data_IF_745326923666
#
_entry.id   IF_745326923666
#
_cell.length_a   1.000
_cell.length_b   1.000
_cell.length_c   1.000
_cell.angle_alpha   90.00
_cell.angle_beta   90.00
_cell.angle_gamma   90.00
#
_symmetry.space_group_name_H-M   'P 1'
#
loop_
_entity.id
_entity.type
_entity.pdbx_description
1 polymer ?
#
# COMPACT_ATOMS: atom_id res chain seq x y z
N UNK A 1 -34.60 40.49 0.06
CA UNK A 1 -34.86 39.32 -0.08
C UNK A 1 -34.33 38.96 -0.86
N UNK A 2 -32.80 39.30 -0.96
CA UNK A 2 -31.81 38.63 -2.29
C UNK A 2 -30.30 38.27 -2.17
N UNK A 3 -30.28 38.19 -0.69
CA UNK A 3 -29.22 37.40 -0.45
C UNK A 3 -28.42 35.83 0.20
N UNK A 4 -29.93 35.10 -0.13
CA UNK A 4 -30.00 33.94 0.37
C UNK A 4 -29.79 32.67 -0.74
N UNK A 5 -29.66 33.21 -2.36
CA UNK A 5 -29.57 32.60 -3.14
C UNK A 5 -28.17 32.38 -4.20
N UNK A 6 -27.14 32.80 -3.27
CA UNK A 6 -26.04 32.65 -3.87
C UNK A 6 -24.49 31.32 -3.06
N UNK A 7 -25.56 30.94 -2.13
CA UNK A 7 -24.67 30.29 -0.85
C UNK A 7 -24.52 28.80 -1.14
N UNK A 8 -25.33 28.59 -2.53
CA UNK A 8 -25.74 27.51 -2.54
C UNK A 8 -25.06 26.56 -4.11
N UNK A 9 -24.24 27.46 -4.48
CA UNK A 9 -23.99 26.83 -5.52
C UNK A 9 -22.52 26.78 -5.61
N UNK A 10 -21.81 26.85 -4.42
CA UNK A 10 -20.48 26.72 -4.50
C UNK A 10 -19.74 25.53 -3.37
N UNK A 11 -20.79 24.49 -3.31
CA UNK A 11 -20.10 23.21 -2.62
C UNK A 11 -19.68 21.93 -3.59
N UNK A 12 -19.48 22.50 -4.87
CA UNK A 12 -19.17 21.24 -5.87
C UNK A 12 -17.48 20.49 -6.08
N UNK A 13 -16.87 21.00 -5.47
CA UNK A 13 -15.63 21.06 -5.61
C UNK A 13 -14.48 20.64 -4.65
N UNK A 14 -15.53 19.82 -3.60
CA UNK A 14 -14.26 18.76 -2.54
C UNK A 14 -14.36 17.01 -2.36
N UNK A 15 -14.08 16.52 -3.47
CA UNK A 15 -13.86 15.36 -3.32
C UNK A 15 -12.50 14.85 -2.91
N UNK A 16 -12.48 13.59 -2.25
CA UNK A 16 -11.70 13.28 -0.93
C UNK A 16 -10.81 13.09 -2.21
N UNK A 17 -9.43 13.58 -1.62
CA UNK A 17 -8.34 13.46 -3.11
C UNK A 17 -7.04 12.27 -2.39
N UNK A 18 -6.91 12.19 -0.87
CA UNK A 18 -6.58 11.08 -0.77
C UNK A 18 -6.65 9.83 -1.12
N UNK A 19 -7.70 9.66 -1.53
CA UNK A 19 -8.43 8.29 -2.22
C UNK A 19 -7.82 8.68 -3.62
N UNK A 20 -8.20 9.57 -4.18
CA UNK A 20 -7.63 9.62 -5.91
C UNK A 20 -6.16 9.63 -6.13
N UNK A 21 -5.15 9.75 -4.86
CA UNK A 21 -3.53 9.64 -4.72
C UNK A 21 -3.48 8.46 -4.50
N UNK A 22 -4.33 7.77 -3.72
CA UNK A 22 -4.10 6.20 -3.30
C UNK A 22 -4.73 5.37 -4.09
N UNK A 23 -5.54 5.87 -5.35
CA UNK A 23 -6.33 4.86 -6.41
C UNK A 23 -5.32 3.72 -6.91
N UNK A 24 -5.42 2.56 -6.62
CA UNK A 24 -4.68 1.20 -7.50
C UNK A 24 -3.62 1.36 -7.01
N UNK A 25 -3.43 1.99 -5.44
CA UNK A 25 -1.97 1.44 -4.72
C UNK A 25 -2.14 0.43 -3.95
N UNK A 26 -1.14 -0.66 -3.83
CA UNK A 26 -1.31 -2.30 -3.04
C UNK A 26 -0.38 -1.83 -2.35
N UNK A 27 -0.60 -2.30 -0.86
CA UNK A 27 0.26 -2.00 0.04
C UNK A 27 0.63 -3.43 0.38
N UNK A 28 2.10 -3.70 0.43
CA UNK A 28 2.89 -4.96 1.07
C UNK A 28 3.54 -4.97 2.10
N UNK A 29 3.34 -5.43 3.21
CA UNK A 29 4.18 -5.81 4.19
C UNK A 29 4.59 -6.61 4.54
N UNK A 30 6.04 -6.74 3.86
CA UNK A 30 6.27 -8.17 3.32
C UNK A 30 7.67 -8.38 4.70
N UNK A 31 8.15 -9.79 5.16
CA UNK A 31 9.26 -9.97 5.93
C UNK A 31 10.43 -9.45 5.41
N UNK A 32 11.63 -8.86 6.17
CA UNK A 32 12.66 -8.53 6.21
C UNK A 32 13.56 -10.18 5.52
N UNK A 33 14.86 -9.27 4.82
CA UNK A 33 15.78 -10.07 4.52
C UNK A 33 15.75 -11.13 2.89
N UNK A 34 16.63 -11.38 2.19
CA UNK A 34 16.90 -11.47 0.92
C UNK A 34 16.25 -13.28 0.70
N UNK A 35 16.53 -13.94 1.87
CA UNK A 35 16.20 -15.22 2.20
C UNK A 35 15.01 -15.49 2.29
N UNK A 36 14.42 -14.75 3.09
CA UNK A 36 12.94 -14.87 3.34
C UNK A 36 12.03 -14.60 1.99
N UNK A 37 12.50 -13.34 1.27
CA UNK A 37 11.68 -13.18 -0.05
C UNK A 37 12.25 -14.33 -1.25
N UNK A 38 13.46 -14.59 -0.81
CA UNK A 38 13.04 -15.77 -2.38
C UNK A 38 12.53 -17.04 -1.82
N UNK A 39 12.21 -17.42 -0.44
CA UNK A 39 11.10 -18.36 -0.30
C UNK A 39 9.40 -17.81 -0.03
N UNK A 40 9.34 -16.95 -1.30
CA UNK A 40 7.96 -16.04 -1.25
C UNK A 40 7.50 -15.33 0.01
N UNK A 41 8.37 -14.81 0.84
CA UNK A 41 7.78 -14.50 2.58
C UNK A 41 7.42 -15.60 3.50
N UNK A 42 7.35 -16.55 2.94
CA UNK A 42 7.30 -18.26 4.31
C UNK A 42 8.20 -17.90 5.33
N UNK A 43 8.25 -17.29 6.18
CA UNK A 43 9.56 -17.31 7.13
C UNK A 43 8.94 -16.88 8.55
N UNK A 44 7.89 -17.36 9.04
CA UNK A 44 7.11 -17.24 10.47
C UNK A 44 7.43 -18.26 11.48
N UNK A 45 7.06 -19.60 10.78
CA UNK A 45 7.67 -21.11 11.35
C UNK A 45 8.87 -20.80 11.13
N UNK A 46 9.85 -21.06 10.19
CA UNK A 46 11.46 -21.24 10.14
C UNK A 46 12.38 -20.02 11.11
N UNK A 47 12.28 -18.45 10.83
CA UNK A 47 12.61 -17.17 11.58
C UNK A 47 14.16 -17.60 12.57
N UNK A 48 14.67 -17.78 11.96
CA UNK A 48 16.25 -18.30 12.15
C UNK A 48 17.70 -18.02 11.65
N UNK A 49 17.20 -16.25 12.00
CA UNK A 49 18.55 -15.35 11.60
C UNK A 49 18.08 -14.04 12.27
N UNK A 50 18.73 -13.33 11.99
CA UNK A 50 18.64 -12.18 12.29
C UNK A 50 17.72 -11.23 12.08
N UNK A 51 16.94 -11.11 10.89
CA UNK A 51 15.49 -10.57 10.70
C UNK A 51 14.32 -11.38 11.18
N UNK A 52 14.66 -12.55 12.14
CA UNK A 52 13.62 -12.87 12.75
C UNK A 52 12.90 -11.75 13.87
N UNK A 53 13.83 -10.71 14.31
CA UNK A 53 13.48 -9.62 15.35
C UNK A 53 12.23 -8.84 14.88
N UNK A 54 12.06 -8.72 13.58
CA UNK A 54 10.81 -8.33 12.52
C UNK A 54 9.25 -9.33 12.60
N UNK A 55 10.15 -10.37 11.66
CA UNK A 55 9.35 -11.36 11.15
C UNK A 55 8.78 -12.39 12.66
N UNK A 56 9.16 -12.58 13.57
CA UNK A 56 8.80 -13.11 14.25
C UNK A 56 9.63 -13.40 15.73
N UNK A 57 9.81 -12.47 16.39
CA UNK A 57 10.25 -12.64 17.64
C UNK A 57 10.90 -13.79 18.66
N UNK A 58 10.03 -14.03 18.57
CA UNK A 58 10.32 -15.95 19.45
C UNK A 58 11.44 -16.70 18.55
N UNK A 59 11.65 -16.60 17.41
CA UNK A 59 12.66 -16.92 16.44
C UNK A 59 14.33 -16.61 17.32
N UNK A 60 14.27 -15.45 17.47
CA UNK A 60 15.85 -14.95 17.50
C UNK A 60 16.27 -15.96 19.26
N UNK A 61 15.57 -17.04 19.99
CA UNK A 61 15.58 -17.23 20.59
C UNK A 61 17.08 -18.75 20.20
N UNK A 62 16.83 -19.24 18.60
CA UNK A 62 17.51 -19.76 18.11
C UNK A 62 18.55 -19.50 17.59
N UNK A 63 19.29 -18.29 17.76
CA UNK A 63 20.48 -17.51 17.49
C UNK A 63 21.30 -18.14 18.48
N UNK A 64 22.47 -18.10 18.69
CA UNK A 64 23.80 -18.68 19.19
C UNK A 64 25.00 -17.94 19.92
N UNK A 65 24.88 -16.42 18.60
CA UNK A 65 26.02 -15.74 18.82
C UNK A 65 25.74 -14.27 18.33
N UNK A 66 26.08 -13.74 18.40
CA UNK A 66 25.81 -12.33 17.95
C UNK A 66 25.52 -12.07 16.43
N UNK A 67 24.53 -11.53 15.47
CA UNK A 67 24.35 -11.10 14.38
C UNK A 67 23.86 -10.19 13.97
N UNK A 68 24.20 -9.55 13.06
CA UNK A 68 24.37 -8.61 12.44
C UNK A 68 23.98 -8.61 10.90
N UNK A 69 22.68 -7.91 10.50
CA UNK A 69 21.73 -8.07 9.21
C UNK A 69 21.51 -6.77 8.65
N UNK A 70 21.83 -6.54 7.41
CA UNK A 70 21.94 -5.90 6.93
C UNK A 70 21.00 -6.35 5.63
N UNK A 71 20.29 -5.14 4.58
CA UNK A 71 19.34 -5.83 3.46
C UNK A 71 19.12 -4.36 2.47
N UNK A 72 19.28 -4.22 1.29
CA UNK A 72 18.93 -3.42 0.06
C UNK A 72 18.03 -3.91 -0.80
N UNK A 73 16.82 -2.86 -0.95
CA UNK A 73 15.77 -3.77 -1.82
C UNK A 73 15.55 -2.81 -2.81
N UNK A 74 15.21 -3.07 -4.25
CA UNK A 74 14.77 -1.79 -5.33
C UNK A 74 13.68 -2.78 -5.25
N UNK A 75 12.50 -1.82 -5.43
CA UNK A 75 11.04 -2.23 -5.83
C UNK A 75 10.73 -1.53 -6.85
N UNK A 76 9.95 -1.97 -8.08
CA UNK A 76 9.36 -1.48 -9.18
C UNK A 76 8.22 -1.90 -9.20
N UNK A 77 6.76 -1.20 -9.22
CA UNK A 77 5.46 -1.36 -9.14
C UNK A 77 5.33 -0.30 -10.67
N UNK A 78 4.03 -1.19 -11.37
CA UNK A 78 3.69 -0.87 -12.19
C UNK A 78 1.83 -0.58 -11.70
N UNK A 79 1.47 0.79 -11.55
CA UNK A 79 0.39 0.89 -11.49
C UNK A 79 -0.73 1.03 -12.99
N UNK A 80 -1.47 0.21 -13.25
CA UNK A 80 -2.47 0.41 -13.93
C UNK A 80 -4.16 0.57 -13.83
N UNK A 81 -4.44 1.95 -14.20
CA UNK A 81 -5.76 1.93 -13.98
C UNK A 81 -6.80 1.38 -15.35
N UNK A 82 -7.60 0.24 -14.97
CA UNK A 82 -8.34 -0.14 -16.12
C UNK A 82 -9.65 0.00 -15.53
N UNK A 83 -10.44 0.41 -16.24
CA UNK A 83 -12.27 0.40 -16.07
C UNK A 83 -12.79 -1.29 -16.37
N UNK A 84 -12.04 -2.46 -15.83
CA UNK A 84 -12.39 -3.84 -16.35
C UNK A 84 -14.13 -3.97 -15.26
N UNK A 85 -14.88 -4.19 -16.57
CA UNK A 85 -16.50 -5.02 -16.19
C UNK A 85 -17.28 -4.05 -15.83
N UNK A 86 -17.17 -2.72 -15.52
CA UNK A 86 -18.68 -2.41 -14.99
C UNK A 86 -19.29 -1.12 -16.15
N UNK A 87 -17.76 -1.00 -16.96
CA UNK A 87 -18.15 -0.21 -18.04
C UNK A 87 -17.49 -0.84 -19.39
N UNK A 88 -17.60 -1.72 -20.02
CA UNK A 88 -17.27 -2.25 -21.09
C UNK A 88 -16.86 -1.17 -21.93
N UNK A 89 -17.16 -0.25 -22.56
CA UNK A 89 -17.29 0.80 -23.78
C UNK A 89 -16.57 1.73 -23.21
N UNK A 90 -16.02 2.43 -21.83
CA UNK A 90 -14.90 3.15 -21.99
C UNK A 90 -13.74 3.05 -22.16
N UNK A 91 -12.62 3.26 -22.72
CA UNK A 91 -11.78 3.24 -23.13
C UNK A 91 -11.08 3.76 -21.80
N UNK A 92 -9.69 2.38 -21.90
CA UNK A 92 -9.29 2.16 -20.86
C UNK A 92 -8.28 3.01 -20.87
N UNK A 93 -7.28 3.92 -19.97
CA UNK A 93 -6.49 5.03 -20.03
C UNK A 93 -5.46 4.07 -19.05
N UNK A 94 -4.66 3.34 -19.55
CA UNK A 94 -3.55 2.63 -18.88
C UNK A 94 -2.46 4.07 -18.60
N UNK A 95 -2.07 4.14 -17.12
CA UNK A 95 -1.24 4.42 -16.28
C UNK A 95 -0.39 3.36 -15.86
N UNK A 96 0.89 4.03 -16.55
CA UNK A 96 2.25 3.34 -15.71
C UNK A 96 2.96 3.73 -15.01
N UNK A 97 2.79 3.84 -13.59
CA UNK A 97 3.74 4.20 -12.92
C UNK A 97 4.82 3.79 -12.49
N UNK A 98 6.45 4.14 -12.93
CA UNK A 98 7.78 3.07 -12.41
C UNK A 98 8.15 3.73 -11.06
N UNK A 99 7.76 3.15 -9.74
CA UNK A 99 8.41 4.13 -8.91
C UNK A 99 10.07 2.86 -8.72
N UNK A 100 11.03 3.12 -8.90
CA UNK A 100 12.37 2.38 -8.82
C UNK A 100 13.37 2.88 -7.60
N UNK A 101 13.27 2.32 -6.33
CA UNK A 101 13.93 3.20 -5.30
C UNK A 101 15.09 2.20 -5.15
N UNK A 102 15.89 2.12 -4.62
CA UNK A 102 17.15 1.36 -4.38
C UNK A 102 17.78 1.87 -3.00
N UNK A 103 17.25 1.06 -1.44
CA UNK A 103 16.98 1.41 -0.45
C UNK A 103 17.84 0.58 0.88
N UNK A 104 18.40 1.12 1.71
CA UNK A 104 18.66 -0.33 2.72
C UNK A 104 17.06 -0.20 3.51
N UNK A 105 16.70 -1.52 3.61
CA UNK A 105 15.42 -1.84 3.77
C UNK A 105 15.47 -1.95 4.96
N UNK A 106 16.37 -3.05 5.72
CA UNK A 106 16.41 -3.44 6.46
C UNK A 106 17.80 -3.67 7.29
N UNK A 107 18.22 -3.40 8.46
CA UNK A 107 19.57 -3.49 9.25
C UNK A 107 18.98 -3.91 11.09
N UNK A 108 19.83 -5.05 11.39
CA UNK A 108 19.23 -5.30 12.57
C UNK A 108 21.13 -5.92 13.39
N UNK A 109 20.74 -5.60 15.11
CA UNK A 109 21.63 -6.50 15.73
C UNK A 109 21.06 -7.28 16.50
N UNK A 110 21.54 -8.27 16.67
CA UNK A 110 21.17 -9.32 17.69
C UNK A 110 22.02 -10.11 18.80
N UNK A 111 21.79 -10.25 19.94
CA UNK A 111 22.53 -10.61 20.79
C UNK A 111 21.75 -11.55 21.88
N UNK A 112 22.34 -12.62 21.78
CA UNK A 112 22.19 -13.58 22.82
C UNK A 112 22.52 -13.79 23.72
N UNK A 113 21.56 -14.06 25.26
CA UNK A 113 22.21 -13.86 26.46
C UNK A 113 21.93 -15.68 27.05
N UNK A 114 22.08 -16.69 26.63
CA UNK A 114 21.54 -17.71 27.18
C UNK A 114 20.38 -18.40 26.46
N UNK A 115 19.07 -18.01 27.67
CA UNK A 115 17.93 -18.08 27.28
C UNK A 115 17.09 -17.21 26.97
N UNK A 116 17.67 -15.68 26.84
CA UNK A 116 17.39 -14.30 26.53
C UNK A 116 18.19 -14.18 25.40
N UNK A 117 17.02 -13.11 24.52
CA UNK A 117 17.75 -12.60 23.43
C UNK A 117 17.06 -11.47 23.07
N UNK A 118 18.40 -10.03 23.09
CA UNK A 118 18.02 -9.05 22.85
C UNK A 118 18.12 -8.69 21.16
N UNK A 119 16.83 -8.08 20.76
CA UNK A 119 17.88 -7.48 19.31
C UNK A 119 16.98 -5.84 19.18
N UNK A 120 17.55 -5.65 18.39
CA UNK A 120 17.09 -4.08 17.41
C UNK A 120 17.54 -4.11 16.33
N UNK A 121 16.34 -2.92 15.58
CA UNK A 121 16.25 -3.40 13.99
C UNK A 121 15.67 -1.70 13.58
N UNK A 122 16.28 -1.75 12.02
CA UNK A 122 15.54 -0.82 11.18
C UNK A 122 15.36 -1.27 10.40
N UNK A 123 13.39 -1.20 9.58
CA UNK A 123 12.97 -1.35 8.50
C UNK A 123 12.00 -0.35 7.88
N UNK A 124 12.57 -0.14 6.44
CA UNK A 124 11.62 0.68 6.00
C UNK A 124 10.82 -0.42 4.71
N UNK A 125 9.37 -0.67 5.32
CA UNK A 125 8.74 -1.52 5.15
C UNK A 125 7.92 -1.32 3.70
N UNK A 126 7.44 0.17 3.93
CA UNK A 126 6.78 0.71 2.47
C UNK A 126 7.37 2.14 2.55
N UNK A 127 7.98 2.04 1.01
CA UNK A 127 8.27 3.56 0.55
C UNK A 127 7.64 3.36 -1.08
N UNK A 128 6.80 4.44 -1.00
CA UNK A 128 6.54 4.72 -2.39
C UNK A 128 6.41 6.03 -2.75
N UNK A 129 7.49 6.51 -3.73
CA UNK A 129 7.80 7.67 -4.49
C UNK A 129 6.87 7.62 -5.65
N UNK A 130 5.98 8.38 -5.69
CA UNK A 130 4.84 8.68 -6.99
C UNK A 130 5.86 9.49 -7.79
N UNK A 131 5.49 9.55 -9.13
CA UNK A 131 6.11 10.04 -10.20
C UNK A 131 6.48 12.00 -9.90
N UNK A 132 7.92 12.48 -9.45
CA UNK A 132 8.22 13.69 -9.19
C UNK A 132 8.74 13.77 -7.93
N UNK A 133 10.00 13.56 -7.77
CA UNK A 133 10.71 14.16 -6.72
C UNK A 133 10.90 15.77 -6.75
N UNK A 134 10.32 16.11 -7.50
CA UNK A 134 10.58 17.61 -8.49
C UNK A 134 9.31 18.04 -8.94
N UNK A 135 8.04 17.61 -8.50
CA UNK A 135 7.18 18.71 -9.15
C UNK A 135 7.11 20.30 -9.15
N UNK A 136 8.41 20.61 -9.28
CA UNK A 136 8.12 22.60 -9.60
C UNK A 136 7.26 21.94 -10.66
N UNK A 137 5.92 23.03 -10.36
CA UNK A 137 4.81 22.88 -11.35
C UNK A 137 5.04 24.05 -12.08
N UNK A 138 6.18 24.38 -12.88
CA UNK A 138 5.82 25.37 -13.68
C UNK A 138 4.61 24.91 -14.91
N UNK A 139 3.92 26.03 -15.37
CA UNK A 139 3.03 26.06 -16.72
C UNK A 139 3.03 25.25 -17.53
N UNK A 140 4.43 24.78 -17.80
CA UNK A 140 4.80 24.34 -19.00
C UNK A 140 4.69 22.66 -18.48
N UNK A 141 4.51 22.43 -17.24
CA UNK A 141 4.33 20.73 -16.74
C UNK A 141 2.84 19.76 -16.71
N UNK A 142 1.95 20.91 -17.24
CA UNK A 142 0.68 20.80 -16.85
C UNK A 142 0.40 20.63 -18.75
N UNK A 143 1.53 20.80 -19.42
CA UNK A 143 0.96 19.94 -20.99
C UNK A 143 1.73 18.96 -21.85
N UNK A 144 2.34 18.37 -20.72
CA UNK A 144 3.18 16.87 -21.52
C UNK A 144 2.82 15.65 -20.03
N UNK A 145 2.18 16.16 -19.18
CA UNK A 145 2.40 14.94 -17.76
C UNK A 145 0.86 14.25 -18.10
N UNK A 146 1.11 12.87 -18.13
CA UNK A 146 0.37 12.02 -18.20
C UNK A 146 -0.78 12.58 -17.14
N UNK A 147 -1.98 13.37 -18.01
CA UNK A 147 -3.37 13.53 -16.96
C UNK A 147 -4.11 12.32 -16.72
N UNK A 148 -4.30 11.95 -15.71
CA UNK A 148 -5.54 11.20 -15.56
C UNK A 148 -6.86 11.83 -15.55
N UNK A 149 -7.50 11.32 -16.52
CA UNK A 149 -9.16 11.49 -16.88
C UNK A 149 -10.11 11.05 -15.96
N UNK A 150 -11.52 11.32 -15.77
CA UNK A 150 -12.83 10.63 -15.79
C UNK A 150 -12.97 10.38 -17.22
N UNK A 151 -12.62 9.29 -17.94
CA UNK A 151 -13.65 8.83 -18.89
C UNK A 151 -14.71 9.83 -19.27
N UNK A 152 -15.40 10.50 -20.53
CA UNK A 152 -16.34 10.96 -20.73
C UNK A 152 -17.29 9.83 -20.63
N UNK A 153 -18.66 10.10 -20.14
CA UNK A 153 -19.72 9.21 -19.89
C UNK A 153 -20.63 9.89 -19.49
N UNK A 154 -21.90 9.28 -20.51
CA UNK A 154 -23.47 10.21 -20.15
C UNK A 154 -24.19 9.45 -19.75
N UNK A 155 -25.36 10.27 -18.57
CA UNK A 155 -26.16 9.84 -17.84
C UNK A 155 -27.22 9.80 -18.23
N UNK A 156 -28.32 9.33 -18.47
CA UNK A 156 -29.98 9.76 -18.68
C UNK A 156 -29.89 10.04 -17.16
N UNK A 157 -31.21 11.61 -17.18
CA UNK A 157 -31.79 11.58 -15.75
C UNK A 157 -32.41 10.82 -15.56
N UNK A 158 -33.77 10.39 -16.15
CA UNK A 158 -34.81 9.64 -15.52
C UNK A 158 -34.26 8.46 -14.78
N UNK A 159 -32.70 7.85 -15.12
CA UNK A 159 -32.52 6.78 -14.37
C UNK A 159 -31.17 5.55 -15.16
N UNK A 160 -30.72 5.15 -14.75
CA UNK A 160 -30.17 3.75 -15.76
C UNK A 160 -28.79 4.36 -15.34
N UNK A 161 -28.00 3.29 -15.84
CA UNK A 161 -26.40 3.45 -15.70
C UNK A 161 -26.07 4.25 -17.04
N UNK A 162 -24.68 4.21 -17.13
CA UNK A 162 -24.18 5.19 -17.77
C UNK A 162 -24.21 4.55 -19.52
N UNK A 163 -24.39 5.34 -20.60
CA UNK A 163 -24.52 5.06 -22.25
C UNK A 163 -23.52 6.12 -23.02
N UNK A 164 -23.82 5.39 -24.35
CA UNK A 164 -23.02 5.86 -25.38
C UNK A 164 -23.19 6.99 -25.70
N UNK A 165 -22.25 7.82 -26.36
CA UNK A 165 -22.52 9.42 -26.63
C UNK A 165 -23.97 9.36 -27.66
N UNK A 166 -23.87 8.40 -28.55
CA UNK A 166 -24.83 8.42 -29.52
C UNK A 166 -26.24 7.58 -29.17
N UNK A 167 -26.02 6.77 -27.45
CA UNK A 167 -27.35 6.80 -27.11
C UNK A 167 -27.96 8.05 -26.31
N UNK A 168 -27.29 8.56 -25.49
CA UNK A 168 -27.49 9.56 -25.13
C UNK A 168 -28.00 10.74 -26.21
N UNK A 169 -27.68 11.09 -27.08
CA UNK A 169 -27.92 12.06 -28.18
C UNK A 169 -29.25 11.21 -28.92
N UNK A 170 -29.64 10.11 -28.92
CA UNK A 170 -30.84 9.22 -29.22
C UNK A 170 -32.16 9.73 -27.88
N UNK A 171 -31.34 9.48 -26.47
CA UNK A 171 -32.32 9.96 -25.35
C UNK A 171 -32.95 11.30 -25.69
N UNK A 172 -32.01 12.46 -26.06
CA UNK A 172 -32.06 13.37 -25.68
C UNK A 172 -33.20 14.68 -27.20
N UNK A 173 -33.25 13.30 -28.36
CA UNK A 173 -34.20 13.50 -29.11
C UNK A 173 -35.45 13.33 -29.08
N UNK A 174 -35.31 11.71 -28.55
CA UNK A 174 -36.45 11.30 -27.94
C UNK A 174 -37.42 12.42 -27.38
N UNK A 175 -36.92 12.33 -26.33
CA UNK A 175 -37.70 13.15 -25.03
C UNK A 175 -37.69 14.62 -25.69
N UNK A 176 -37.42 15.26 -26.82
CA UNK A 176 -37.24 16.95 -27.33
C UNK A 176 -36.62 17.47 -26.32
N UNK A 177 -35.40 17.00 -25.20
CA UNK A 177 -35.10 17.79 -24.16
C UNK A 177 -33.66 17.35 -24.20
N UNK A 178 -32.57 18.82 -24.48
CA UNK A 178 -31.84 18.61 -24.40
C UNK A 178 -30.72 18.30 -22.73
N UNK A 179 -31.65 18.07 -21.75
CA UNK A 179 -31.25 17.85 -20.54
C UNK A 179 -31.37 16.44 -20.12
N UNK A 180 -32.60 15.68 -21.13
CA UNK A 180 -32.69 14.44 -20.52
C UNK A 180 -31.61 13.32 -20.74
N UNK A 181 -30.56 13.42 -20.97
CA UNK A 181 -28.86 12.77 -20.65
C UNK A 181 -28.36 13.83 -20.57
N UNK A 182 -27.18 13.43 -19.70
CA UNK A 182 -25.84 14.74 -18.87
C UNK A 182 -25.18 14.25 -19.72
N UNK A 183 -23.62 14.61 -20.17
CA UNK A 183 -22.67 14.20 -20.16
C UNK A 183 -21.89 14.68 -18.56
N UNK A 184 -21.41 13.57 -18.15
CA UNK A 184 -20.61 13.23 -17.05
C UNK A 184 -19.44 14.31 -17.04
N UNK A 185 -19.20 14.66 -16.00
CA UNK A 185 -17.96 15.71 -15.36
C UNK A 185 -16.98 15.20 -16.06
N UNK A 186 -15.88 15.45 -16.93
CA UNK A 186 -14.53 15.25 -16.94
C UNK A 186 -14.00 16.16 -15.97
N UNK A 187 -13.36 15.43 -15.27
CA UNK A 187 -12.46 15.97 -14.11
C UNK A 187 -10.42 15.32 -14.58
N UNK A 188 -10.03 16.42 -15.41
CA UNK A 188 -8.80 15.96 -15.32
C UNK A 188 -8.21 16.46 -14.59
N UNK A 189 -7.01 15.65 -13.88
CA UNK A 189 -6.31 15.90 -12.54
C UNK A 189 -5.04 14.92 -13.29
N UNK A 190 -4.32 15.62 -12.81
CA UNK A 190 -2.73 15.24 -12.18
C UNK A 190 -2.87 14.92 -10.58
N UNK A 191 -2.23 14.00 -10.21
CA UNK A 191 -2.11 12.98 -9.23
C UNK A 191 -0.49 12.65 -8.71
N UNK A 192 0.26 13.29 -7.32
CA UNK A 192 1.10 12.35 -7.10
C UNK A 192 1.13 11.95 -5.47
N UNK A 193 1.65 10.74 -5.32
CA UNK A 193 2.02 10.61 -3.68
C UNK A 193 3.07 9.88 -3.35
N UNK A 194 3.63 10.42 -2.48
CA UNK A 194 4.69 10.05 -1.72
C UNK A 194 4.68 9.70 0.02
N UNK A 195 4.76 8.19 -0.45
CA UNK A 195 4.53 7.71 1.07
C UNK A 195 5.81 6.83 1.44
N UNK A 196 6.26 7.31 2.87
CA UNK A 196 7.00 6.48 3.46
C UNK A 196 7.30 5.77 4.83
N UNK A 197 7.10 5.04 5.18
CA UNK A 197 7.03 4.36 6.80
C UNK A 197 8.74 3.62 6.93
N UNK A 198 9.24 4.03 8.33
CA UNK A 198 9.74 3.67 8.86
C UNK A 198 10.36 3.07 10.10
N UNK A 199 10.35 1.96 10.41
CA UNK A 199 10.16 1.17 12.12
C UNK A 199 11.39 1.19 12.53
N UNK A 200 11.69 1.62 13.82
CA UNK A 200 12.73 1.31 14.76
C UNK A 200 12.14 0.47 16.04
N UNK A 201 12.68 -0.56 15.86
CA UNK A 201 12.14 -1.52 16.61
C UNK A 201 13.42 -2.20 17.46
N UNK A 202 12.91 -2.41 19.02
CA UNK A 202 13.90 -3.18 20.22
C UNK A 202 13.23 -4.50 20.01
N UNK A 203 13.41 -5.76 20.28
CA UNK A 203 12.75 -6.95 20.56
C UNK A 203 13.63 -7.56 21.84
N UNK A 204 12.72 -8.21 22.54
CA UNK A 204 13.13 -9.89 23.13
C UNK A 204 12.76 -11.08 23.13
N UNK A 205 13.73 -11.73 23.35
CA UNK A 205 12.95 -13.12 23.58
C UNK A 205 13.19 -14.14 24.61
N UNK A 206 12.61 -15.11 24.88
CA UNK A 206 12.92 -16.15 25.72
C UNK A 206 12.72 -17.80 25.34
N UNK A 207 13.31 -18.25 25.72
CA UNK A 207 13.00 -19.58 25.26
C UNK A 207 13.01 -20.49 26.75
N UNK A 208 11.48 -21.42 27.26
CA UNK A 208 10.84 -22.45 27.54
C UNK A 208 11.04 -23.76 26.97
N UNK A 209 12.17 -24.50 27.41
CA UNK A 209 12.58 -25.95 26.34
C UNK A 209 12.20 -25.54 25.28
N UNK A 210 11.26 -26.41 24.60
CA UNK A 210 10.92 -26.25 23.28
C UNK A 210 9.93 -25.10 22.53
N UNK A 211 9.40 -24.43 23.82
CA UNK A 211 8.70 -22.89 23.38
C UNK A 211 9.92 -22.08 23.33
N UNK A 212 9.36 -20.92 22.66
CA UNK A 212 10.12 -19.43 22.71
C UNK A 212 8.61 -18.36 22.27
N UNK A 213 8.77 -17.94 23.64
CA UNK A 213 7.95 -16.08 23.30
C UNK A 213 9.03 -14.73 22.80
N UNK A 214 8.75 -14.07 22.27
CA UNK A 214 9.00 -12.72 21.46
C UNK A 214 7.88 -11.37 21.70
N UNK A 215 8.79 -10.30 21.98
CA UNK A 215 7.75 -9.34 22.00
C UNK A 215 8.90 -8.19 21.30
N UNK A 216 8.13 -7.42 20.62
CA UNK A 216 8.61 -6.14 19.92
C UNK A 216 8.04 -4.75 20.28
N UNK A 217 8.56 -3.89 20.27
CA UNK A 217 8.51 -2.28 21.00
C UNK A 217 8.52 -1.37 19.30
N UNK A 218 7.72 -0.94 18.78
CA UNK A 218 8.00 -0.60 17.11
C UNK A 218 7.90 1.07 17.35
N UNK A 219 8.65 1.52 17.23
CA UNK A 219 8.69 3.38 16.90
C UNK A 219 8.85 3.26 15.07
N UNK A 220 7.15 3.89 14.54
CA UNK A 220 7.41 3.58 13.68
C UNK A 220 6.73 5.37 13.18
N UNK A 221 7.50 5.43 12.37
CA UNK A 221 7.60 7.01 11.72
C UNK A 221 7.09 7.38 10.22
N UNK A 222 6.24 7.56 10.38
CA UNK A 222 5.30 7.99 8.71
C UNK A 222 5.30 9.59 8.29
N UNK A 223 5.50 9.79 6.92
CA UNK A 223 5.41 10.86 5.84
C UNK A 223 4.60 10.56 4.75
N UNK A 224 4.07 11.01 4.48
CA UNK A 224 2.96 11.27 3.53
C UNK A 224 2.68 12.64 3.08
N UNK A 225 2.97 12.49 1.64
CA UNK A 225 2.50 14.08 0.72
C UNK A 225 1.85 12.87 -0.35
N UNK A 226 0.25 13.63 -1.02
CA UNK A 226 -0.55 13.54 -1.55
C UNK A 226 -0.85 15.04 -2.25
N UNK A 227 -0.31 14.88 -3.63
CA UNK A 227 -1.19 15.75 -4.30
C UNK A 227 -2.17 15.61 -5.96
N UNK A 228 -2.81 16.67 -5.58
CA UNK A 228 -3.90 16.56 -7.02
C UNK A 228 -4.32 17.45 -7.16
N UNK A 229 -4.20 18.03 -8.43
CA UNK A 229 -3.95 19.41 -9.32
C UNK A 229 -5.17 18.85 -10.37
N UNK A 230 -6.45 20.07 -10.13
CA UNK A 230 -7.93 19.69 -10.65
C UNK A 230 -7.23 20.55 -11.84
N UNK A 231 -7.90 20.72 -13.50
CA UNK A 231 -7.97 21.51 -14.44
C UNK A 231 -9.59 21.35 -15.22
N UNK A 232 -9.56 22.64 -15.49
CA UNK A 232 -10.63 22.77 -16.14
C UNK A 232 -11.10 21.80 -17.37
N UNK A 233 -12.14 21.86 -17.79
CA UNK A 233 -12.43 20.64 -18.68
C UNK A 233 -11.67 21.42 -20.22
N UNK A 234 -10.78 21.93 -20.48
CA UNK A 234 -10.15 22.77 -21.38
C UNK A 234 -8.50 22.26 -21.36
N UNK A 235 -8.23 21.77 -20.00
CA UNK A 235 -7.08 21.67 -19.88
C UNK A 235 -6.11 22.46 -19.68
N UNK A 236 -6.62 23.96 -19.48
CA UNK A 236 -6.08 25.06 -19.61
C UNK A 236 -5.75 26.01 -18.75
N UNK A 237 -6.79 25.59 -17.26
CA UNK A 237 -6.77 26.26 -15.96
C UNK A 237 -6.73 25.54 -14.83
N UNK A 238 -6.14 25.81 -13.70
CA UNK A 238 -5.98 24.96 -12.78
C UNK A 238 -6.95 25.40 -11.84
N UNK A 239 -8.22 24.33 -11.47
CA UNK A 239 -9.57 24.61 -10.70
C UNK A 239 -8.98 24.73 -9.07
N UNK A 240 -8.31 23.68 -9.06
CA UNK A 240 -8.01 23.40 -7.71
C UNK A 240 -6.95 22.17 -7.04
N UNK A 241 -6.22 22.96 -6.46
CA UNK A 241 -5.14 21.82 -5.70
C UNK A 241 -5.43 21.38 -4.48
N UNK A 242 -5.24 20.34 -3.87
CA UNK A 242 -5.56 19.62 -2.86
C UNK A 242 -4.67 18.79 -2.38
N UNK A 243 -4.44 19.20 -1.24
CA UNK A 243 -3.09 18.25 -0.09
C UNK A 243 -3.34 17.88 1.30
N UNK A 244 -2.96 16.01 0.73
CA UNK A 244 -3.08 15.75 2.01
C UNK A 244 -1.46 15.42 2.47
N UNK A 245 -1.38 15.42 4.21
CA UNK A 245 0.32 15.24 4.56
C UNK A 245 0.10 15.13 5.83
N UNK A 246 1.18 14.95 6.30
CA UNK A 246 1.38 14.15 7.50
C UNK A 246 1.81 15.44 8.34
N UNK A 247 1.85 16.67 7.75
CA UNK A 247 2.35 17.75 8.63
C UNK A 247 1.10 19.06 7.71
N UNK A 248 1.52 20.07 8.39
CA UNK A 248 0.36 21.28 7.69
C UNK A 248 1.35 22.13 6.63
N UNK A 249 1.31 21.74 5.01
CA UNK A 249 1.84 22.06 4.27
C UNK A 249 0.77 23.64 3.36
N UNK A 250 1.95 24.67 3.76
CA UNK A 250 1.34 25.91 3.50
C UNK A 250 1.82 26.47 2.08
N UNK A 251 3.06 26.18 1.68
CA UNK A 251 3.76 26.47 0.52
C UNK A 251 3.80 25.38 -0.85
N UNK A 252 3.87 25.13 -1.64
CA UNK A 252 4.07 23.98 -2.71
C UNK A 252 5.12 23.71 -2.34
N UNK A 253 6.20 24.02 -1.99
CA UNK A 253 7.52 23.78 -1.67
C UNK A 253 8.03 22.89 -0.66
N UNK A 254 7.37 22.66 0.38
CA UNK A 254 7.62 22.36 1.65
C UNK A 254 6.84 21.20 1.90
N UNK A 255 8.34 20.25 2.00
CA UNK A 255 8.10 18.85 2.59
C UNK A 255 7.24 18.02 3.58
N UNK A 256 6.77 16.96 3.61
CA UNK A 256 5.73 16.74 4.91
C UNK A 256 6.62 16.68 5.75
N UNK A 257 6.80 17.11 7.25
CA UNK A 257 6.82 16.48 8.29
C UNK A 257 7.09 14.66 8.73
N UNK A 258 7.93 14.22 9.05
CA UNK A 258 7.43 12.68 10.28
C UNK A 258 6.42 12.99 11.13
N UNK A 259 5.33 12.03 11.20
CA UNK A 259 4.78 11.87 12.10
C UNK A 259 5.21 10.33 12.73
N UNK A 260 4.87 10.28 13.92
CA UNK A 260 5.21 8.92 15.24
C UNK A 260 4.29 8.40 15.69
N UNK A 261 4.07 7.04 15.97
CA UNK A 261 3.08 6.45 16.92
C UNK A 261 4.33 4.80 17.45
N UNK A 262 3.86 4.34 18.41
CA UNK A 262 4.34 3.14 19.44
C UNK A 262 3.68 2.21 19.35
N UNK A 263 4.15 1.22 18.44
CA UNK A 263 3.42 0.09 18.36
C UNK A 263 3.93 -1.06 19.00
N UNK A 264 3.22 -2.71 19.36
CA UNK A 264 3.65 -3.48 19.75
C UNK A 264 3.63 -5.13 18.73
N UNK A 265 4.57 -5.77 19.13
CA UNK A 265 4.27 -7.20 18.28
C UNK A 265 4.93 -8.36 19.22
N UNK A 266 3.98 -9.50 19.34
CA UNK A 266 3.85 -10.61 20.06
C UNK A 266 4.53 -11.35 18.75
N UNK A 267 5.08 -12.76 19.22
CA UNK A 267 5.57 -13.58 18.44
C UNK A 267 6.02 -15.15 19.60
N UNK A 268 4.96 -16.09 18.97
CA UNK A 268 5.54 -17.23 19.56
C UNK A 268 6.05 -18.78 18.55
N UNK A 269 7.03 -19.17 19.67
CA UNK A 269 7.53 -20.20 18.03
C UNK A 269 7.78 -21.97 19.25
N UNK A 270 7.21 -22.81 18.70
CA UNK A 270 6.80 -24.01 18.75
C UNK A 270 7.59 -24.97 18.34
N UNK A 271 8.82 -25.77 18.97
CA UNK A 271 10.15 -26.50 17.92
C UNK A 271 9.46 -27.87 18.63
N UNK A 272 9.10 -28.75 18.44
CA UNK A 272 8.02 -30.21 18.67
C UNK A 272 9.22 -31.23 18.57
N UNK A 273 9.93 -30.66 17.66
CA UNK A 273 11.08 -31.80 16.99
C UNK A 273 12.26 -30.90 16.07
N UNK A 274 13.48 -31.82 15.96
CA UNK A 274 14.75 -31.01 15.16
C UNK A 274 14.19 -30.55 13.91
N UNK A 275 13.07 -31.30 13.77
CA UNK A 275 12.52 -31.14 11.92
C UNK A 275 11.35 -30.52 11.54
N UNK A 276 10.23 -30.00 12.97
CA UNK A 276 9.03 -29.40 12.69
C UNK A 276 9.37 -28.03 13.62
N UNK A 277 9.33 -27.13 12.81
CA UNK A 277 8.87 -25.59 13.56
C UNK A 277 7.42 -25.22 13.32
N UNK A 278 6.95 -24.23 14.04
CA UNK A 278 5.99 -23.78 14.34
C UNK A 278 6.40 -22.17 14.65
N UNK A 279 5.71 -21.27 14.24
CA UNK A 279 5.19 -19.88 14.38
C UNK A 279 4.03 -19.36 14.30
N UNK A 280 3.38 -18.53 15.20
CA UNK A 280 2.82 -17.57 15.36
C UNK A 280 2.99 -16.09 15.64
N UNK A 281 2.42 -14.94 15.03
CA UNK A 281 3.00 -13.50 14.97
C UNK A 281 1.48 -12.82 15.02
N UNK A 282 2.21 -11.79 16.25
CA UNK A 282 0.49 -10.62 15.70
C UNK A 282 1.53 -9.17 15.96
N UNK A 283 1.03 -8.39 14.96
CA UNK A 283 2.28 -6.58 14.77
C UNK A 283 0.88 -6.05 14.77
N UNK A 284 0.87 -5.28 15.71
CA UNK A 284 -0.19 -3.95 15.90
C UNK A 284 -0.49 -3.07 15.01
N UNK A 285 -0.94 -2.10 14.06
CA UNK A 285 -0.86 -1.57 13.02
C UNK A 285 -0.48 -0.26 14.05
N UNK A 286 -0.06 0.86 13.11
CA UNK A 286 -0.34 2.50 13.99
C UNK A 286 -1.02 3.51 12.77
N UNK A 287 -1.20 4.35 13.46
CA UNK A 287 -2.49 5.55 13.24
C UNK A 287 -1.68 6.61 13.38
N UNK A 288 -1.53 7.65 11.93
CA UNK A 288 -0.91 8.58 11.82
C UNK A 288 -1.59 9.68 11.66
N UNK A 289 -1.82 10.89 11.77
CA UNK A 289 -2.24 12.26 11.50
C UNK A 289 -1.54 12.21 10.35
N UNK A 290 -2.81 12.81 8.75
CA UNK A 290 -2.65 12.76 7.68
C UNK A 290 -4.31 13.94 7.39
N UNK A 291 -3.82 15.21 7.87
CA UNK A 291 -5.30 15.75 7.50
C UNK A 291 -4.92 16.49 5.82
N UNK A 292 -5.74 16.90 5.33
CA UNK A 292 -5.83 17.70 4.49
C UNK A 292 -6.13 19.15 3.88
N UNK A 293 -5.77 19.32 2.77
CA UNK A 293 -5.50 20.99 2.55
C UNK A 293 -6.04 21.27 1.28
N UNK A 294 -6.61 22.17 0.76
CA UNK A 294 -7.55 22.52 -0.25
C UNK A 294 -7.24 24.36 -0.61
N UNK A 295 -6.88 24.15 -1.90
CA UNK A 295 -6.47 25.79 -2.41
C UNK A 295 -7.50 26.00 -4.03
N UNK A 296 -8.13 26.92 -3.93
CA UNK A 296 -8.74 26.92 -5.16
C UNK A 296 -9.26 28.64 -5.17
N UNK A 297 -9.83 29.02 -6.54
CA UNK A 297 -9.68 30.42 -6.82
C UNK A 297 -10.63 30.96 -5.92
N UNK A 298 -11.83 30.19 -5.16
CA UNK A 298 -12.25 31.03 -4.00
C UNK A 298 -11.50 31.61 -2.89
N UNK A 299 -10.56 30.80 -2.63
CA UNK A 299 -10.10 31.22 -1.36
C UNK A 299 -7.90 31.84 -1.99
N UNK A 300 -8.29 32.18 -3.79
CA UNK A 300 -7.08 33.25 -4.21
C UNK A 300 -6.03 32.01 -4.04
N UNK A 301 -6.16 30.67 -4.58
CA UNK A 301 -5.12 29.57 -3.81
C UNK A 301 -4.29 29.71 -3.11
N UNK A 302 -4.94 30.28 -1.45
CA UNK A 302 -4.27 29.88 -0.38
C UNK A 302 -4.79 28.70 -0.06
N UNK A 303 -4.09 27.91 0.55
CA UNK A 303 -4.10 26.50 1.45
C UNK A 303 -5.11 26.71 2.91
N UNK A 304 -6.23 26.07 2.29
CA UNK A 304 -7.38 25.92 3.42
C UNK A 304 -7.29 24.64 4.64
N UNK A 305 -7.03 24.57 5.48
CA UNK A 305 -7.19 22.87 6.08
C UNK A 305 -8.64 22.24 6.35
N UNK A 306 -9.13 21.40 5.56
CA UNK A 306 -9.99 20.59 5.54
C UNK A 306 -10.76 19.55 7.20
N UNK A 307 -11.01 18.75 6.68
CA UNK A 307 -11.03 17.85 8.36
C UNK A 307 -10.05 17.11 8.64
N UNK A 308 -9.58 16.63 9.37
CA UNK A 308 -8.83 15.85 10.40
C UNK A 308 -9.11 14.39 9.50
N UNK A 309 -8.13 13.65 9.10
CA UNK A 309 -7.97 12.25 8.75
C UNK A 309 -6.97 11.52 9.34
N UNK A 310 -6.90 10.33 9.53
CA UNK A 310 -5.92 9.62 9.40
C UNK A 310 -5.65 8.13 8.64
N UNK A 311 -4.11 8.13 8.88
CA UNK A 311 -3.50 7.07 7.70
C UNK A 311 -3.28 5.90 8.69
N UNK A 312 -4.29 4.50 8.51
CA UNK A 312 -4.13 3.29 9.40
C UNK A 312 -2.84 2.17 9.05
N UNK A 313 -1.81 1.79 9.68
CA UNK A 313 -1.15 0.93 9.04
C UNK A 313 -1.82 -0.53 9.50
N UNK A 314 -1.86 -1.70 9.23
CA UNK A 314 -2.83 -2.37 9.32
C UNK A 314 -2.28 -3.16 10.30
N UNK A 315 -3.23 -4.15 11.36
CA UNK A 315 -3.11 -5.33 11.88
C UNK A 315 -2.18 -6.42 11.54
N UNK A 316 -1.44 -7.27 11.73
CA UNK A 316 -0.80 -8.42 11.00
C UNK A 316 -0.73 -9.34 11.53
N UNK A 317 -1.60 -10.58 11.64
CA UNK A 317 -1.81 -12.01 12.20
C UNK A 317 -1.50 -12.85 11.19
N UNK A 318 0.16 -13.49 12.02
CA UNK A 318 0.57 -14.82 10.77
C UNK A 318 0.70 -16.22 11.52
N UNK A 319 0.34 -17.31 11.23
CA UNK A 319 0.88 -18.74 11.45
C UNK A 319 1.51 -19.11 10.40
N UNK A 320 2.78 -19.70 10.86
CA UNK A 320 3.73 -20.40 9.90
C UNK A 320 4.78 -21.79 10.12
N UNK A 321 4.44 -22.67 9.55
CA UNK A 321 5.14 -24.01 9.21
C UNK A 321 6.42 -23.98 9.11
N UNK A 322 7.14 -24.60 9.53
CA UNK A 322 8.28 -25.01 8.72
C UNK A 322 9.19 -26.56 8.97
N UNK A 323 9.13 -27.60 8.28
CA UNK A 323 9.45 -28.64 8.31
C UNK A 323 10.84 -28.95 7.34
N UNK A 324 11.77 -29.79 7.96
CA UNK A 324 12.80 -30.05 7.35
C UNK A 324 12.90 -31.57 7.14
N UNK A 325 12.52 -32.19 6.18
CA UNK A 325 12.32 -33.79 5.96
C UNK A 325 13.77 -33.95 5.99
N UNK A 326 14.62 -33.49 4.96
CA UNK A 326 16.33 -34.15 5.54
C UNK A 326 17.12 -32.89 5.91
N UNK A 327 18.00 -33.04 5.93
CA UNK A 327 18.96 -31.95 6.78
C UNK A 327 18.96 -30.92 5.58
N UNK A 328 19.66 -31.05 4.48
CA UNK A 328 19.74 -30.10 3.38
C UNK A 328 18.25 -29.66 2.53
N UNK A 329 17.01 -29.51 3.15
CA UNK A 329 15.56 -29.19 2.56
C UNK A 329 15.42 -28.98 3.69
N UNK A 330 14.66 -27.19 3.38
CA UNK A 330 13.70 -26.80 4.44
C UNK A 330 12.30 -26.48 3.54
N UNK A 331 11.37 -26.35 3.88
CA UNK A 331 9.72 -26.31 3.04
C UNK A 331 8.86 -25.24 4.73
N UNK A 332 8.68 -24.58 3.65
CA UNK A 332 7.42 -23.03 4.79
C UNK A 332 6.38 -23.33 4.00
N UNK A 333 5.67 -22.99 4.98
CA UNK A 333 4.14 -22.64 4.50
C UNK A 333 3.66 -21.34 5.90
N UNK A 334 3.30 -20.24 4.98
CA UNK A 334 2.69 -19.46 6.45
C UNK A 334 1.42 -18.76 5.32
N UNK A 335 0.36 -18.57 6.88
CA UNK A 335 -0.57 -17.94 6.57
C UNK A 335 -0.85 -16.57 7.34
N UNK A 336 -1.39 -15.37 6.41
CA UNK A 336 -1.18 -14.15 7.11
C UNK A 336 -2.20 -13.58 6.64
N UNK A 337 -2.82 -12.96 7.64
CA UNK A 337 -4.29 -11.64 7.78
C UNK A 337 -3.70 -10.50 8.15
N UNK A 338 -3.75 -9.48 7.40
CA UNK A 338 -3.84 -8.53 6.89
C UNK A 338 -5.22 -7.76 7.11
N UNK A 339 -5.22 -6.79 8.02
CA UNK A 339 -6.40 -5.62 8.40
C UNK A 339 -6.49 -4.79 7.85
N UNK A 340 -6.70 -4.89 6.18
CA UNK A 340 -6.38 -3.40 5.08
C UNK A 340 -7.31 -2.79 5.17
N UNK A 341 -8.53 -3.05 5.75
CA UNK A 341 -10.06 -2.23 5.79
C UNK A 341 -9.67 -0.84 6.76
N UNK A 342 -8.82 -1.23 7.73
CA UNK A 342 -8.11 0.14 8.56
C UNK A 342 -7.85 1.08 7.77
N UNK A 343 -7.24 0.84 6.57
CA UNK A 343 -6.83 1.84 5.84
C UNK A 343 -8.05 3.16 5.46
N UNK A 344 -8.52 1.94 4.92
CA UNK A 344 -10.43 3.06 4.52
C UNK A 344 -11.43 3.62 6.13
N UNK A 345 -10.79 3.62 7.06
CA UNK A 345 -11.74 3.51 8.09
C UNK A 345 -12.33 5.46 8.16
N UNK A 346 -11.26 5.68 8.38
CA UNK A 346 -11.40 7.61 8.55
C UNK A 346 -11.30 8.09 7.33
N UNK A 347 -12.01 7.38 5.80
CA UNK A 347 -12.33 7.87 4.56
C UNK A 347 -13.48 8.44 4.40
N UNK A 348 -14.08 9.57 4.36
CA UNK A 348 -15.20 9.87 4.17
C UNK A 348 -15.54 11.11 2.78
N UNK A 349 -16.09 10.44 2.08
CA UNK A 349 -16.46 10.90 0.65
C UNK A 349 -16.84 12.91 1.15
N UNK A 350 -16.25 13.88 0.85
CA UNK A 350 -16.21 15.33 0.62
C UNK A 350 -17.75 15.89 0.04
N UNK A 351 -18.42 14.68 -0.83
CA UNK A 351 -19.70 15.25 -1.23
C UNK A 351 -20.51 14.95 -0.54
N UNK A 352 -21.43 15.62 -0.67
CA UNK A 352 -22.45 15.33 0.48
C UNK A 352 -23.62 14.04 0.45
N UNK A 353 -24.03 13.92 -1.23
CA UNK A 353 -24.64 12.75 -1.10
C UNK A 353 -24.29 11.36 -1.14
N UNK A 354 -22.62 11.65 -1.14
CA UNK A 354 -22.36 10.41 -1.04
C UNK A 354 -21.43 9.96 -0.04
N UNK A 355 -21.48 11.04 1.14
CA UNK A 355 -21.41 11.34 2.91
C UNK A 355 -22.61 10.54 3.51
N UNK A 356 -24.01 11.50 2.77
CA UNK A 356 -25.08 10.32 3.11
C UNK A 356 -24.97 9.23 3.62
N UNK A 357 -24.42 8.30 2.52
CA UNK A 357 -24.41 7.25 2.29
C UNK A 357 -23.41 6.22 3.13
N UNK A 358 -22.27 6.86 3.98
CA UNK A 358 -21.48 6.32 4.35
C UNK A 358 -20.55 6.56 3.65
N UNK A 359 -18.93 5.44 4.49
CA UNK A 359 -17.84 5.84 3.49
C UNK A 359 -18.50 4.41 2.69
N UNK A 360 -18.73 5.20 1.22
CA UNK A 360 -18.77 4.19 -0.03
C UNK A 360 -17.30 3.77 -0.38
N UNK A 361 -16.08 3.70 -0.09
CA UNK A 361 -15.32 3.52 -0.24
C UNK A 361 -14.41 2.48 0.63
N UNK A 362 -13.82 1.22 0.73
CA UNK A 362 -13.60 0.01 1.17
C UNK A 362 -12.39 -0.73 1.02
N UNK A 363 -11.27 -0.64 1.85
CA UNK A 363 -10.02 -1.65 1.21
C UNK A 363 -11.29 -3.30 1.89
N UNK A 364 -10.17 -4.30 1.23
CA UNK A 364 -10.59 -5.88 1.74
C UNK A 364 -9.41 -6.04 2.55
N UNK A 365 -9.86 -6.80 3.92
CA UNK A 365 -8.99 -7.52 4.51
C UNK A 365 -8.59 -8.85 3.87
N UNK A 366 -7.13 -8.87 3.32
CA UNK A 366 -6.22 -10.02 3.03
C UNK A 366 -6.04 -11.12 3.83
N UNK A 367 -5.83 -12.38 3.21
CA UNK A 367 -5.27 -13.88 3.60
C UNK A 367 -4.24 -13.78 3.04
N UNK A 368 -3.37 -14.03 2.94
CA UNK A 368 -2.32 -14.29 2.23
C UNK A 368 -1.66 -15.81 2.77
N UNK A 369 -1.25 -16.29 1.35
CA UNK A 369 -0.81 -17.47 1.48
C UNK A 369 0.74 -17.83 1.08
N UNK A 370 1.80 -18.38 1.59
CA UNK A 370 3.20 -17.88 1.45
C UNK A 370 3.53 -19.71 1.21
N UNK A 371 4.28 -20.13 0.10
CA UNK A 371 5.14 -21.30 0.40
C UNK A 371 6.39 -21.17 -0.33
N UNK A 372 7.30 -22.15 0.40
CA UNK A 372 8.61 -21.89 0.06
C UNK A 372 9.30 -22.66 0.54
N UNK A 373 10.63 -23.51 -0.21
CA UNK A 373 11.63 -24.11 0.07
C UNK A 373 13.41 -23.65 -0.06
N UNK A 374 14.12 -24.07 0.31
CA UNK A 374 15.21 -23.87 0.52
C UNK A 374 16.18 -25.23 0.30
N UNK A 375 16.99 -25.14 -0.39
CA UNK A 375 17.86 -26.39 -0.66
C UNK A 375 19.62 -26.25 -0.71
N UNK A 376 20.29 -26.84 0.21
CA UNK A 376 21.44 -26.39 1.04
C UNK A 376 22.58 -27.42 -0.11
N UNK A 377 23.42 -27.15 -0.81
CA UNK A 377 23.87 -27.69 -1.72
C UNK A 377 25.61 -27.84 -0.30
N UNK A 378 25.91 -29.23 -0.52
CA UNK A 378 27.23 -29.38 0.17
C UNK A 378 28.96 -29.18 -0.52
N UNK A 379 29.18 -27.86 -0.96
CA UNK A 379 30.43 -27.47 -1.61
C UNK A 379 31.19 -26.74 -0.63
N UNK A 380 32.28 -26.86 -0.81
CA UNK A 380 33.44 -26.13 0.07
C UNK A 380 32.79 -24.65 0.45
N UNK A 381 31.90 -23.89 -0.76
CA UNK A 381 31.57 -22.32 0.42
C UNK A 381 29.76 -23.39 0.07
N UNK A 382 29.24 -23.39 1.18
CA UNK A 382 27.48 -24.05 0.82
C UNK A 382 26.84 -22.92 -0.11
N UNK A 383 26.22 -23.48 -0.64
CA UNK A 383 25.13 -22.31 -1.16
C UNK A 383 23.73 -23.36 -0.97
N UNK A 384 22.98 -21.94 -0.82
CA UNK A 384 21.46 -22.14 -1.16
C UNK A 384 20.71 -22.24 -2.23
N UNK A 385 20.06 -22.40 -2.84
CA UNK A 385 18.63 -22.26 -3.39
C UNK A 385 17.47 -22.12 -3.05
N UNK A 386 16.73 -21.12 -3.40
CA UNK A 386 15.14 -21.25 -3.00
C UNK A 386 14.28 -20.84 -3.82
N UNK A 387 13.08 -21.33 -3.71
CA UNK A 387 12.05 -20.67 -4.54
C UNK A 387 10.71 -20.72 -3.78
N UNK A 388 9.79 -19.59 -3.85
CA UNK A 388 8.71 -19.54 -3.10
C UNK A 388 7.66 -19.07 -3.96
N UNK A 389 6.15 -19.00 -3.57
CA UNK A 389 5.31 -18.40 -4.28
C UNK A 389 4.13 -17.98 -3.10
N UNK A 390 3.78 -16.93 -3.42
CA UNK A 390 2.94 -16.45 -2.22
C UNK A 390 1.37 -15.76 -3.27
N UNK A 391 -0.10 -15.51 -2.11
CA UNK A 391 -1.18 -15.06 -2.99
C UNK A 391 -1.39 -13.70 -2.49
N UNK A 392 -1.50 -12.86 -3.16
CA UNK A 392 -1.80 -11.32 -2.52
C UNK A 392 -3.26 -11.36 -2.95
N UNK A 393 -3.77 -11.42 -2.04
CA UNK A 393 -5.67 -11.30 -2.47
C UNK A 393 -5.65 -9.76 -2.68
N UNK A 394 -6.68 -9.05 -3.38
CA UNK A 394 -7.10 -7.45 -3.64
C UNK A 394 -7.32 -7.26 -2.51
N UNK A 395 -6.30 -5.85 -2.01
CA UNK A 395 -6.66 -5.04 -1.38
C UNK A 395 -6.55 -3.76 -1.33
N UNK A 396 -6.59 -3.50 -2.69
CA UNK A 396 -6.88 -1.68 -3.06
C UNK A 396 -7.63 -1.22 -2.93
N UNK A 397 -7.88 0.16 -2.33
CA UNK A 397 -8.96 1.03 -2.21
C UNK A 397 -10.16 0.36 -3.26
N UNK A 398 -11.65 0.41 -3.04
CA UNK A 398 -12.78 0.33 -4.43
C UNK A 398 -13.99 1.02 -3.63
N UNK A 399 -14.58 1.20 -4.86
CA UNK A 399 -15.85 2.21 -4.72
C UNK A 399 -17.46 0.56 -4.30
N UNK A 400 -17.88 0.93 -3.26
CA UNK A 400 -18.66 0.26 -2.92
C UNK A 400 -20.46 1.20 -3.12
N UNK A 401 -20.22 2.83 -3.25
CA UNK A 401 -21.73 3.39 -3.47
C UNK A 401 -22.11 3.23 -4.46
N UNK A 402 -23.77 2.71 -4.53
CA UNK A 402 -24.82 3.05 -5.08
C UNK A 402 -24.73 3.80 -6.38
N UNK A 403 -24.73 3.14 -7.62
CA UNK A 403 -24.83 3.59 -8.93
C UNK A 403 -25.58 4.57 -8.90
N UNK A 404 -26.86 4.43 -8.85
CA UNK A 404 -28.59 4.52 -8.61
C UNK A 404 -29.30 5.56 -7.83
N UNK A 405 -28.14 6.41 -7.80
CA UNK A 405 -29.05 7.50 -7.04
C UNK A 405 -29.58 8.70 -7.06
N UNK A 406 -31.19 9.26 -6.75
CA UNK A 406 -32.40 9.83 -7.60
C UNK A 406 -31.47 10.80 -8.03
N UNK A 407 -30.23 11.88 -7.48
CA UNK A 407 -29.86 13.11 -8.18
C UNK A 407 -28.75 12.51 -8.94
N UNK A 408 -29.12 13.68 -10.55
CA UNK A 408 -28.38 12.99 -11.33
C UNK A 408 -26.80 13.40 -11.30
N UNK A 409 -26.31 14.62 -10.60
CA UNK A 409 -25.07 15.06 -10.86
C UNK A 409 -24.42 13.77 -9.35
N UNK A 410 -25.17 13.32 -8.18
CA UNK A 410 -24.50 12.24 -7.57
C UNK A 410 -24.41 11.39 -7.96
N UNK A 411 -25.16 10.91 -9.27
CA UNK A 411 -25.03 9.62 -10.29
C UNK A 411 -24.26 9.51 -10.51
N UNK A 412 -23.28 10.84 -11.50
CA UNK A 412 -22.46 11.32 -12.40
C UNK A 412 -20.70 10.92 -11.61
N UNK A 413 -21.08 11.61 -10.37
CA UNK A 413 -20.35 11.54 -9.13
C UNK A 413 -19.93 9.74 -8.68
N UNK A 414 -20.91 9.36 -8.70
CA UNK A 414 -20.81 7.82 -8.22
C UNK A 414 -20.28 6.84 -9.07
N UNK A 415 -20.45 7.17 -10.52
CA UNK A 415 -19.91 6.57 -11.68
C UNK A 415 -18.35 7.04 -11.82
N UNK A 416 -17.91 8.25 -11.86
CA UNK A 416 -17.13 8.47 -11.63
C UNK A 416 -15.91 7.88 -10.96
N UNK A 417 -16.21 7.87 -9.07
CA UNK A 417 -15.87 6.80 -8.14
C UNK A 417 -15.73 5.82 -8.56
N UNK A 418 -16.48 4.81 -9.15
CA UNK A 418 -16.73 3.43 -9.62
C UNK A 418 -15.28 3.45 -10.98
N UNK A 419 -15.38 4.49 -11.61
CA UNK A 419 -14.23 4.36 -12.34
C UNK A 419 -13.31 4.15 -12.58
N UNK A 420 -12.70 5.19 -11.12
CA UNK A 420 -11.66 5.48 -10.59
C UNK A 420 -11.38 4.40 -9.45
N UNK A 421 -11.81 3.41 -8.89
CA UNK A 421 -11.41 2.95 -7.88
C UNK A 421 -11.97 1.48 -8.10
N UNK A 422 -11.88 1.02 -9.45
CA UNK A 422 -12.28 -0.39 -9.30
C UNK A 422 -12.03 -0.97 -8.62
N UNK A 423 -12.88 -2.70 -8.20
CA UNK A 423 -12.39 -3.77 -7.77
C UNK A 423 -11.59 -4.33 -8.20
N UNK A 424 -10.44 -3.99 -6.68
CA UNK A 424 -9.14 -4.51 -7.24
C UNK A 424 -8.62 -6.38 -7.61
N UNK A 425 -7.42 -6.91 -8.04
CA UNK A 425 -7.70 -7.72 -8.65
C UNK A 425 -5.97 -8.40 -7.49
N UNK A 426 -6.37 -9.99 -7.47
CA UNK A 426 -5.57 -10.76 -6.90
C UNK A 426 -4.46 -10.51 -7.89
N UNK A 427 -3.77 -11.03 -6.71
CA UNK A 427 -1.86 -11.09 -7.59
C UNK A 427 -1.10 -12.42 -6.97
N UNK A 428 -1.12 -13.43 -7.82
CA UNK A 428 0.06 -14.43 -7.64
C UNK A 428 1.43 -13.67 -7.89
N UNK A 429 2.37 -14.33 -6.57
CA UNK A 429 3.72 -14.22 -7.05
C UNK A 429 4.28 -15.45 -6.83
N UNK A 430 5.51 -15.03 -7.68
CA UNK A 430 6.50 -16.14 -7.53
C UNK A 430 8.28 -15.45 -7.65
N UNK A 431 8.74 -15.88 -6.48
CA UNK A 431 9.96 -15.46 -6.12
C UNK A 431 11.23 -16.68 -6.18
N UNK A 432 12.30 -16.40 -6.40
CA UNK A 432 13.59 -17.45 -6.23
C UNK A 432 14.41 -16.78 -5.46
N UNK A 433 15.52 -17.64 -5.26
CA UNK A 433 16.58 -17.01 -4.59
C UNK A 433 18.10 -17.52 -4.34
N UNK A 434 18.73 -17.38 -3.94
CA UNK A 434 20.11 -17.73 -3.97
C UNK A 434 21.50 -17.13 -2.53
N UNK A 435 21.79 -18.18 -2.02
CA UNK A 435 22.41 -17.22 -0.95
C UNK A 435 24.29 -17.86 -1.26
N UNK A 436 25.14 -17.78 -0.03
CA UNK A 436 26.68 -18.15 -0.04
C UNK A 436 26.77 -17.87 1.43
N UNK A 437 27.13 -19.10 1.97
CA UNK A 437 26.96 -19.30 3.79
C UNK A 437 28.34 -19.63 3.89
N UNK A 438 29.59 -18.68 4.92
CA UNK A 438 30.42 -19.11 5.25
C UNK A 438 30.39 -19.15 6.60
N UNK A 439 31.27 -19.57 7.82
CA UNK A 439 31.11 -19.85 9.24
C UNK A 439 30.48 -18.74 9.67
N UNK A 440 30.95 -17.71 9.38
CA UNK A 440 31.08 -16.53 10.28
C UNK A 440 30.19 -15.10 9.18
N UNK A 441 30.02 -15.22 7.87
CA UNK A 441 29.58 -14.42 7.03
C UNK A 441 28.30 -15.25 6.08
N UNK A 442 27.15 -14.48 5.69
CA UNK A 442 26.34 -15.18 4.36
C UNK A 442 25.50 -14.00 3.81
N UNK A 443 25.32 -14.67 2.18
CA UNK A 443 24.99 -13.20 1.15
C UNK A 443 24.01 -13.72 0.78
N UNK A 444 22.75 -12.82 0.97
CA UNK A 444 21.70 -13.62 -0.16
C UNK A 444 21.40 -12.72 -0.78
N UNK A 445 20.81 -13.45 -1.83
CA UNK A 445 19.89 -12.63 -3.51
C UNK A 445 18.72 -12.93 -3.25
N UNK A 446 17.45 -12.35 -3.87
CA UNK A 446 16.21 -12.62 -4.20
C UNK A 446 15.73 -11.90 -5.33
N UNK A 447 14.75 -12.58 -6.02
CA UNK A 447 13.84 -12.22 -7.05
C UNK A 447 12.19 -12.24 -6.16
N UNK A 448 11.33 -11.26 -6.11
CA UNK A 448 10.23 -11.58 -6.94
C UNK A 448 9.40 -10.71 -7.76
N UNK A 449 8.17 -11.57 -8.01
CA UNK A 449 7.50 -11.38 -9.11
C UNK A 449 5.90 -11.38 -9.03
N UNK A 450 5.40 -10.04 -9.50
CA UNK A 450 3.85 -10.66 -10.04
C UNK A 450 4.02 -9.88 -11.11
N UNK A 451 2.49 -9.83 -11.83
CA UNK A 451 1.89 -9.20 -12.91
C UNK A 451 2.51 -7.84 -13.11
N UNK A 452 2.27 -6.74 -11.74
CA UNK A 452 2.68 -5.79 -11.42
C UNK A 452 4.14 -5.05 -10.84
N UNK A 453 4.31 -5.92 -10.30
CA UNK A 453 5.26 -5.57 -8.57
C UNK A 453 6.75 -6.57 -9.29
N UNK A 454 7.64 -6.02 -8.36
CA UNK A 454 8.77 -7.05 -8.72
C UNK A 454 9.42 -6.05 -7.80
N UNK A 455 10.25 -7.07 -7.21
CA UNK A 455 11.13 -6.74 -5.58
C UNK A 455 12.70 -7.61 -5.98
N UNK A 456 13.54 -7.01 -6.08
CA UNK A 456 14.73 -7.47 -6.19
C UNK A 456 15.39 -7.39 -4.65
N UNK A 457 16.22 -8.57 -3.99
CA UNK A 457 16.65 -8.03 -2.29
C UNK A 457 17.92 -8.57 -2.64
N UNK A 458 18.98 -7.92 -1.79
CA UNK A 458 19.80 -8.10 -1.73
C UNK A 458 20.25 -8.35 0.20
N UNK A 459 20.97 -9.48 0.75
CA UNK A 459 20.92 -9.03 2.45
C UNK A 459 22.44 -9.79 2.77
N UNK A 460 23.05 -9.34 3.62
CA UNK A 460 24.35 -9.85 4.55
C UNK A 460 24.15 -10.24 5.83
N UNK A 461 24.66 -10.89 6.50
CA UNK A 461 24.17 -11.39 7.64
C UNK A 461 25.87 -11.91 8.10
N UNK A 462 26.40 -11.13 9.26
CA UNK A 462 27.54 -11.26 9.95
C UNK A 462 27.35 -11.95 11.43
N UNK A 463 28.12 -12.79 11.16
CA UNK A 463 28.10 -13.87 12.48
C UNK A 463 29.73 -13.51 13.78
N UNK A 464 29.38 -13.28 15.11
CA UNK A 464 30.43 -13.19 15.94
C UNK A 464 30.66 -13.97 17.02
#
# INVERSE_FOLDING_TARGET
MFVLCALAAHRAAAQNIDIESLAGLQFNFGNPGARSLGMGGAFLGLADDASAVEANPAGLTILRKMEISLEGRNFAEQQVFTTSGTFPDLNRTAFNHHSNAVELAFASVVVPFRKFTLGAYFHEPLRNEGAGRDVEIEESFLVGSPTLSVPDFYLPRDGGGPVSKQECEAIRNTAKDPFACLRGPLFPFVSAVEVQERTFGLAGAYQFGNFSVGATARYQRFRETAFTFRLDNSFTRLQSVIVQATSDIRERNQRAEYVSDLTFGAGIKWTPTNSISLGAVYKQGAEFPAPWFAANADTNFEFVKGADSKFHIPDVYGVGLSVRPIPVLTVNADVVRVTYSNLTDDFVSMNQPLRDLGSPYRTRDATEVHIGAEYFFSTKVPVAVRAGAWRDPAHSMEFHGPLNVGDVQARAEAVAAAILFPAGETRNHISIGAGLAWPRFQIDAAYDRSERFRVGSISAVTRF
#
